data_IF_931527622199
#
_entry.id   IF_931527622199
#
_cell.length_a   1.000
_cell.length_b   1.000
_cell.length_c   1.000
_cell.angle_alpha   90.00
_cell.angle_beta   90.00
_cell.angle_gamma   90.00
#
_symmetry.space_group_name_H-M   'P 1'
#
loop_
_entity.id
_entity.type
_entity.pdbx_description
1 polymer ?
#
# COMPACT_ATOMS: atom_id res chain seq x y z
N UNK A 1 -11.43 -55.74 31.91
CA UNK A 1 -11.49 -55.21 30.51
C UNK A 1 -10.20 -54.37 30.67
N UNK A 2 -8.60 -55.30 30.01
CA UNK A 2 -7.32 -55.38 29.91
C UNK A 2 -7.09 -53.54 29.16
N UNK A 3 -6.01 -52.88 29.60
CA UNK A 3 -5.60 -52.01 28.60
C UNK A 3 -5.99 -52.20 27.17
N UNK A 4 -5.26 -53.51 26.78
CA UNK A 4 -4.81 -54.42 25.56
C UNK A 4 -6.35 -54.07 24.56
N UNK A 5 -7.46 -54.74 25.09
CA UNK A 5 -8.64 -54.45 24.79
C UNK A 5 -9.47 -53.08 24.56
N UNK A 6 -8.88 -52.07 25.74
CA UNK A 6 -9.63 -50.73 25.34
C UNK A 6 -8.31 -50.30 23.52
N UNK A 7 -7.65 -50.53 23.61
CA UNK A 7 -6.93 -50.15 22.70
C UNK A 7 -7.34 -50.45 21.29
N UNK A 8 -7.68 -51.83 21.44
CA UNK A 8 -7.91 -52.24 20.00
C UNK A 8 -9.32 -51.70 19.80
N UNK A 9 -10.56 -51.26 20.20
CA UNK A 9 -11.58 -51.09 20.11
C UNK A 9 -11.34 -49.51 19.97
N UNK A 10 -10.42 -48.72 20.11
CA UNK A 10 -10.43 -47.48 20.08
C UNK A 10 -9.67 -47.71 18.65
N UNK A 11 -8.79 -48.00 18.24
CA UNK A 11 -8.47 -48.74 16.58
C UNK A 11 -9.70 -49.07 15.66
N UNK A 12 -10.59 -49.66 16.34
CA UNK A 12 -11.58 -50.12 15.57
C UNK A 12 -12.51 -49.08 15.10
N UNK A 13 -13.39 -48.03 16.50
CA UNK A 13 -13.61 -46.70 15.98
C UNK A 13 -12.57 -45.80 15.14
N UNK A 14 -11.72 -45.51 15.69
CA UNK A 14 -10.92 -44.73 14.24
C UNK A 14 -11.24 -45.35 13.04
N UNK A 15 -10.97 -46.23 13.06
CA UNK A 15 -11.18 -47.16 11.42
C UNK A 15 -12.38 -47.10 10.81
N UNK A 16 -13.66 -47.42 11.82
CA UNK A 16 -14.70 -46.70 11.16
C UNK A 16 -15.15 -45.12 11.00
N UNK A 17 -14.80 -44.34 11.53
CA UNK A 17 -14.92 -42.78 11.33
C UNK A 17 -14.23 -42.66 10.06
N UNK A 18 -13.05 -43.07 9.60
CA UNK A 18 -12.12 -42.89 8.37
C UNK A 18 -12.79 -43.02 7.15
N UNK A 19 -13.31 -44.81 7.45
CA UNK A 19 -13.96 -44.98 6.32
C UNK A 19 -15.38 -44.63 6.24
N UNK A 20 -15.83 -43.69 7.64
CA UNK A 20 -17.43 -42.79 7.05
C UNK A 20 -17.06 -42.00 6.36
N UNK A 21 -16.06 -41.14 7.10
CA UNK A 21 -15.60 -39.92 6.05
C UNK A 21 -15.15 -40.20 4.80
N UNK A 22 -14.40 -41.04 4.10
CA UNK A 22 -14.27 -41.80 2.97
C UNK A 22 -15.52 -41.97 2.11
N UNK A 23 -16.45 -42.69 2.53
CA UNK A 23 -18.05 -42.95 2.06
C UNK A 23 -18.67 -41.73 2.36
N UNK A 24 -18.56 -40.48 3.10
CA UNK A 24 -18.90 -39.07 2.54
C UNK A 24 -18.33 -38.39 1.31
N UNK A 25 -17.27 -38.58 1.52
CA UNK A 25 -16.64 -37.87 0.31
C UNK A 25 -16.53 -38.03 -0.83
N UNK A 26 -16.94 -40.33 -0.91
CA UNK A 26 -16.82 -40.45 -2.65
C UNK A 26 -18.32 -40.43 -3.12
N UNK A 27 -19.16 -39.76 -1.48
CA UNK A 27 -20.75 -39.80 -2.24
C UNK A 27 -20.98 -38.49 -2.57
N UNK A 28 -20.29 -37.45 -1.49
CA UNK A 28 -20.16 -35.99 -2.63
C UNK A 28 -19.33 -36.01 -4.15
N UNK A 29 -18.40 -36.43 -3.51
CA UNK A 29 -17.54 -36.25 -5.33
C UNK A 29 -18.58 -37.25 -6.54
N UNK A 30 -19.48 -38.21 -5.82
CA UNK A 30 -19.95 -38.58 -7.11
C UNK A 30 -21.16 -37.83 -7.67
N UNK A 31 -22.19 -37.20 -6.45
CA UNK A 31 -22.85 -36.40 -6.39
C UNK A 31 -22.30 -34.63 -7.35
N UNK A 32 -21.23 -34.25 -8.06
CA UNK A 32 -20.69 -33.42 -8.86
C UNK A 32 -20.63 -32.25 -7.64
N UNK A 33 -21.21 -32.01 -6.53
CA UNK A 33 -20.99 -31.03 -5.28
C UNK A 33 -19.98 -30.05 -5.30
N UNK A 34 -18.18 -31.02 -5.43
CA UNK A 34 -17.54 -29.81 -5.55
C UNK A 34 -16.92 -29.34 -5.93
N UNK A 35 -17.56 -29.76 -7.68
CA UNK A 35 -17.32 -28.19 -8.96
C UNK A 35 -18.35 -27.67 -8.93
N UNK A 36 -19.39 -27.50 -8.32
CA UNK A 36 -20.87 -26.53 -8.28
C UNK A 36 -20.66 -26.09 -7.70
N UNK A 37 -19.42 -26.26 -5.91
CA UNK A 37 -19.01 -25.51 -5.05
C UNK A 37 -17.82 -24.30 -5.71
N UNK A 38 -17.30 -24.86 -6.36
CA UNK A 38 -16.06 -24.46 -6.28
C UNK A 38 -16.18 -23.21 -7.70
N UNK A 39 -17.20 -23.41 -9.11
CA UNK A 39 -17.85 -22.34 -9.43
C UNK A 39 -18.31 -21.20 -8.79
N UNK A 40 -19.66 -21.84 -8.27
CA UNK A 40 -20.11 -20.60 -7.22
C UNK A 40 -19.08 -19.69 -6.36
N UNK A 41 -18.15 -20.57 -5.84
CA UNK A 41 -17.28 -19.73 -5.10
C UNK A 41 -16.25 -18.98 -5.66
N UNK A 42 -15.81 -19.43 -7.02
CA UNK A 42 -14.96 -18.22 -7.82
C UNK A 42 -15.22 -17.76 -8.64
N UNK A 43 -16.74 -17.69 -9.40
CA UNK A 43 -17.60 -16.53 -9.78
C UNK A 43 -17.81 -15.05 -8.86
N UNK A 44 -17.84 -15.94 -7.61
CA UNK A 44 -18.65 -14.85 -6.48
C UNK A 44 -17.08 -13.69 -6.02
N UNK A 45 -15.87 -14.72 -5.99
CA UNK A 45 -14.57 -13.90 -5.87
C UNK A 45 -14.54 -13.03 -7.13
N UNK A 46 -14.42 -13.65 -8.04
CA UNK A 46 -13.97 -12.57 -9.31
C UNK A 46 -15.40 -11.74 -9.89
N UNK A 47 -16.53 -12.15 -8.80
CA UNK A 47 -17.70 -10.56 -8.98
C UNK A 47 -17.39 -9.47 -7.93
N UNK A 48 -16.76 -10.13 -6.47
CA UNK A 48 -16.51 -9.30 -6.18
C UNK A 48 -14.49 -8.36 -6.49
N UNK A 49 -13.99 -8.96 -7.04
CA UNK A 49 -12.68 -8.29 -7.27
C UNK A 49 -13.07 -7.59 -8.65
N UNK A 50 -13.92 -7.35 -9.40
CA UNK A 50 -14.65 -6.81 -10.54
C UNK A 50 -15.07 -5.19 -9.76
N UNK A 51 -16.13 -5.75 -8.83
CA UNK A 51 -16.74 -4.69 -8.00
C UNK A 51 -15.84 -3.92 -7.45
N UNK A 52 -14.96 -4.61 -6.79
CA UNK A 52 -13.67 -3.31 -5.51
C UNK A 52 -12.94 -3.13 -7.01
N UNK A 53 -12.75 -3.33 -8.04
CA UNK A 53 -12.12 -2.16 -9.12
C UNK A 53 -12.96 -0.81 -9.29
N UNK A 54 -14.07 -1.30 -9.89
CA UNK A 54 -15.71 -0.58 -10.39
C UNK A 54 -15.65 0.43 -9.38
N UNK A 55 -15.56 0.25 -7.86
CA UNK A 55 -15.43 1.15 -6.75
C UNK A 55 -13.96 2.51 -6.65
N UNK A 56 -12.88 0.99 -7.21
CA UNK A 56 -11.74 2.21 -6.84
C UNK A 56 -11.65 3.16 -8.09
N UNK A 57 -12.21 2.61 -9.05
CA UNK A 57 -12.07 3.96 -10.46
C UNK A 57 -13.03 4.93 -10.15
N UNK A 58 -14.28 4.53 -9.33
CA UNK A 58 -14.88 5.16 -8.71
C UNK A 58 -14.74 6.56 -7.86
N UNK A 59 -14.04 6.09 -6.93
CA UNK A 59 -13.72 6.72 -5.73
C UNK A 59 -12.05 7.63 -6.95
N UNK A 60 -11.52 7.51 -7.48
CA UNK A 60 -10.14 7.76 -8.26
C UNK A 60 -10.37 9.32 -9.10
N UNK A 61 -12.40 8.90 -9.66
CA UNK A 61 -12.70 10.07 -10.70
C UNK A 61 -13.65 10.84 -9.74
N UNK A 62 -13.77 10.54 -8.37
CA UNK A 62 -14.23 11.76 -7.33
C UNK A 62 -12.92 12.58 -6.51
N UNK A 63 -12.09 11.55 -7.24
CA UNK A 63 -11.13 12.61 -6.08
C UNK A 63 -10.68 13.69 -6.91
N UNK A 64 -10.31 12.96 -8.44
CA UNK A 64 -9.94 14.27 -9.63
C UNK A 64 -10.62 15.52 -9.70
N UNK A 65 -12.21 14.69 -9.55
CA UNK A 65 -12.80 16.07 -9.88
C UNK A 65 -13.35 17.13 -8.31
N UNK A 66 -12.64 16.45 -6.97
CA UNK A 66 -12.76 17.12 -5.99
C UNK A 66 -11.43 18.10 -5.89
N UNK A 67 -10.28 17.39 -6.61
CA UNK A 67 -8.86 18.23 -6.98
C UNK A 67 -9.64 19.63 -7.97
N UNK A 68 -10.09 19.11 -8.98
CA UNK A 68 -10.31 20.14 -10.14
C UNK A 68 -11.90 21.16 -9.51
N UNK A 69 -12.46 20.78 -8.85
CA UNK A 69 -13.55 21.70 -7.90
C UNK A 69 -13.06 22.67 -6.79
N UNK A 70 -11.80 22.36 -6.23
CA UNK A 70 -11.24 23.46 -5.19
C UNK A 70 -10.59 23.99 -6.28
N UNK A 71 -10.05 24.57 -7.15
CA UNK A 71 -9.52 25.73 -7.74
C UNK A 71 -10.27 26.25 -9.09
N UNK A 72 -11.87 25.89 -8.57
CA UNK A 72 -12.52 26.94 -9.64
C UNK A 72 -13.72 27.30 -8.60
N UNK A 73 -14.34 26.86 -7.91
CA UNK A 73 -15.76 27.77 -7.10
C UNK A 73 -15.60 27.51 -5.65
N UNK A 74 -15.48 26.32 -4.86
CA UNK A 74 -15.50 26.11 -3.29
C UNK A 74 -14.89 25.38 -3.01
N UNK A 75 -14.71 25.16 -1.53
CA UNK A 75 -14.33 24.28 -0.16
C UNK A 75 -14.92 23.09 0.39
N UNK A 76 -16.65 23.59 0.28
CA UNK A 76 -17.35 22.71 0.76
C UNK A 76 -17.78 21.86 -0.75
N UNK A 77 -17.94 21.60 -1.92
CA UNK A 77 -18.49 20.89 -3.09
C UNK A 77 -16.89 19.96 -2.47
N UNK A 78 -16.06 20.39 -2.60
CA UNK A 78 -14.84 19.68 -2.70
C UNK A 78 -14.20 18.62 -2.06
N UNK A 79 -15.08 19.12 -0.67
CA UNK A 79 -14.68 18.40 0.21
C UNK A 79 -15.82 17.03 -0.03
N UNK A 80 -17.01 17.77 0.06
CA UNK A 80 -18.06 16.46 -0.04
C UNK A 80 -17.92 15.37 -1.16
N UNK A 81 -17.35 15.89 -2.43
CA UNK A 81 -16.67 14.98 -3.74
C UNK A 81 -15.43 14.41 -2.61
N UNK A 82 -14.52 14.70 -1.64
CA UNK A 82 -13.38 13.76 -1.38
C UNK A 82 -14.35 12.84 -0.75
N UNK A 83 -15.29 13.23 0.29
CA UNK A 83 -15.46 12.07 1.24
C UNK A 83 -16.24 11.15 0.42
N UNK A 84 -17.45 11.41 -0.36
CA UNK A 84 -17.60 10.72 -1.69
C UNK A 84 -16.72 8.97 -2.16
N UNK A 85 -15.37 9.89 -2.39
CA UNK A 85 -14.33 9.48 -2.81
C UNK A 85 -13.49 8.20 -1.56
N UNK A 86 -14.06 8.68 -0.16
CA UNK A 86 -13.70 7.92 0.59
C UNK A 86 -14.09 6.64 1.01
N UNK A 87 -15.58 6.50 0.47
CA UNK A 87 -16.41 6.07 0.71
C UNK A 87 -16.75 4.64 0.06
N UNK A 88 -16.20 5.48 -1.46
CA UNK A 88 -15.76 4.34 -2.50
C UNK A 88 -14.75 3.74 -2.51
N UNK A 89 -13.18 4.28 -1.76
CA UNK A 89 -12.46 3.51 -1.77
C UNK A 89 -12.80 2.57 -0.50
N UNK A 90 -12.88 2.66 0.66
CA UNK A 90 -13.73 2.12 1.90
C UNK A 90 -14.63 0.87 1.10
N UNK A 91 -15.13 0.66 0.72
CA UNK A 91 -15.86 -0.04 -0.05
C UNK A 91 -15.21 -1.11 -0.81
N UNK A 92 -13.86 -0.43 -2.40
CA UNK A 92 -13.21 -1.34 -2.85
C UNK A 92 -12.35 -2.18 -1.42
N UNK A 93 -11.88 -1.43 -0.73
CA UNK A 93 -10.70 -1.94 0.76
C UNK A 93 -12.17 -3.55 0.71
N UNK A 94 -13.06 -3.46 1.17
CA UNK A 94 -14.02 -4.15 2.09
C UNK A 94 -14.28 -5.14 1.29
N UNK A 95 -14.08 -5.20 -0.43
CA UNK A 95 -14.48 -6.09 -1.04
C UNK A 95 -13.33 -7.26 -1.77
N UNK A 96 -11.88 -6.05 -1.22
CA UNK A 96 -10.72 -7.00 -2.32
C UNK A 96 -9.63 -6.06 -0.87
N UNK A 97 -9.38 -6.66 0.04
CA UNK A 97 -8.45 -6.01 1.50
C UNK A 97 -6.84 -6.28 0.87
N UNK A 98 -6.69 -7.40 0.05
CA UNK A 98 -5.31 -7.42 -0.18
C UNK A 98 -5.02 -6.76 -2.09
N UNK A 99 -5.78 -5.94 -2.24
CA UNK A 99 -5.47 -4.96 -2.89
C UNK A 99 -4.76 -3.45 -2.49
N UNK A 100 -3.66 -2.72 -2.73
CA UNK A 100 -3.08 -1.94 -2.10
C UNK A 100 -3.77 -0.68 -2.57
N UNK A 101 -3.82 -0.80 -3.97
CA UNK A 101 -4.12 0.63 -4.82
C UNK A 101 -5.85 1.32 -4.40
N UNK A 102 -6.51 0.77 -3.48
CA UNK A 102 -7.21 1.45 -2.72
C UNK A 102 -7.41 1.88 -1.58
N UNK A 103 -6.26 1.34 -1.03
CA UNK A 103 -5.57 1.82 0.31
C UNK A 103 -4.49 3.12 0.18
N UNK A 104 -4.12 3.27 -1.27
CA UNK A 104 -3.55 4.54 -1.39
C UNK A 104 -4.25 5.77 -2.05
N UNK A 105 -5.64 5.44 -3.13
CA UNK A 105 -6.21 6.12 -2.98
C UNK A 105 -7.08 6.80 -1.72
N UNK A 106 -7.10 5.87 -1.09
CA UNK A 106 -7.70 6.44 0.82
C UNK A 106 -6.77 7.71 1.36
N UNK A 107 -5.62 7.07 0.80
CA UNK A 107 -4.71 8.02 1.66
C UNK A 107 -4.56 9.39 0.64
N UNK A 108 -4.60 9.64 -0.48
CA UNK A 108 -4.61 10.38 -1.01
C UNK A 108 -5.64 11.13 -1.09
N UNK A 109 -7.30 10.55 -0.68
CA UNK A 109 -8.13 11.46 -0.32
C UNK A 109 -8.06 11.82 0.82
N UNK A 110 -7.42 11.36 1.89
CA UNK A 110 -7.36 11.86 3.09
C UNK A 110 -6.48 13.16 3.61
N UNK A 111 -5.67 13.03 2.78
CA UNK A 111 -4.47 13.86 2.53
C UNK A 111 -4.78 15.33 1.85
N UNK A 112 -5.77 15.01 0.79
CA UNK A 112 -6.30 16.42 0.22
C UNK A 112 -7.36 17.01 1.03
N UNK A 113 -7.73 16.41 2.19
CA UNK A 113 -8.70 17.13 3.07
C UNK A 113 -8.20 17.26 4.59
N UNK A 114 -6.56 17.24 4.14
CA UNK A 114 -5.98 17.79 5.24
C UNK A 114 -5.74 16.67 6.40
N UNK A 115 -5.99 15.14 6.97
CA UNK A 115 -6.15 14.57 7.59
C UNK A 115 -4.66 13.80 7.39
N UNK A 116 -3.63 14.39 7.33
CA UNK A 116 -2.20 13.46 7.61
C UNK A 116 -1.77 12.33 8.32
N UNK A 117 -2.54 11.92 9.35
CA UNK A 117 -2.12 10.93 10.61
C UNK A 117 -2.95 10.02 9.53
N UNK A 118 -4.24 10.29 9.42
CA UNK A 118 -5.55 9.09 9.22
C UNK A 118 -4.58 8.51 7.32
N UNK A 119 -4.27 9.76 6.72
CA UNK A 119 -3.55 9.03 5.27
C UNK A 119 -1.98 8.38 5.60
N UNK A 120 -1.44 8.97 6.45
CA UNK A 120 -0.24 7.81 6.80
C UNK A 120 -0.60 6.33 7.35
N UNK A 121 -1.76 6.32 7.93
CA UNK A 121 -1.95 5.06 8.46
C UNK A 121 -2.72 4.37 7.19
N UNK A 122 -3.03 4.50 6.47
CA UNK A 122 -3.39 4.39 5.10
C UNK A 122 -2.74 3.95 3.93
N UNK A 123 -1.74 4.46 4.16
CA UNK A 123 0.28 4.01 3.60
C UNK A 123 0.52 2.79 3.98
N UNK A 124 0.37 2.91 5.41
CA UNK A 124 1.14 1.72 6.00
C UNK A 124 0.42 0.29 6.00
N UNK A 125 -1.29 0.46 5.62
CA UNK A 125 -1.62 -0.30 5.48
C UNK A 125 -1.56 -0.72 4.03
N UNK A 126 -1.64 0.04 3.09
CA UNK A 126 -0.80 -0.60 1.18
C UNK A 126 0.14 -1.21 1.42
N UNK A 127 1.23 -0.72 2.63
CA UNK A 127 2.76 -1.27 2.48
C UNK A 127 2.36 -2.75 3.38
N UNK A 128 1.74 -2.89 4.13
CA UNK A 128 1.43 -3.83 4.92
C UNK A 128 1.71 -5.17 4.38
N UNK A 129 2.20 -6.24 4.77
CA UNK A 129 2.99 -7.69 3.90
C UNK A 129 1.33 -8.71 3.45
N UNK A 130 0.10 -7.75 4.23
CA UNK A 130 -1.37 -8.29 3.63
C UNK A 130 -1.42 -7.52 2.21
N UNK A 131 -1.09 -6.24 1.63
CA UNK A 131 -1.84 -5.54 0.71
C UNK A 131 -0.30 -5.36 -0.34
N UNK A 132 0.27 -5.40 0.07
CA UNK A 132 1.63 -4.61 -0.78
C UNK A 132 2.20 -5.84 -1.72
N UNK A 133 1.71 -6.97 -1.77
CA UNK A 133 2.27 -7.82 -2.91
C UNK A 133 1.77 -7.66 -4.17
N UNK A 134 0.05 -6.79 -4.06
CA UNK A 134 -0.70 -6.26 -5.26
C UNK A 134 0.28 -5.28 -6.00
N UNK A 135 0.94 -4.54 -5.20
CA UNK A 135 1.64 -3.23 -5.54
C UNK A 135 3.01 -3.82 -6.43
N UNK A 136 3.10 -3.15 -8.35
CA UNK A 136 3.83 -3.30 -8.78
C UNK A 136 5.43 -2.33 -8.29
N UNK A 137 6.30 -2.85 -8.56
CA UNK A 137 8.02 -2.10 -7.78
C UNK A 137 7.57 -0.77 -8.18
N UNK A 138 7.09 -0.36 -9.36
CA UNK A 138 7.05 1.33 -9.09
C UNK A 138 5.83 2.34 -8.32
N UNK A 139 4.79 1.24 -8.18
CA UNK A 139 3.68 1.67 -7.44
C UNK A 139 4.49 2.03 -5.64
N UNK A 140 4.98 0.69 -5.29
CA UNK A 140 5.86 0.54 -4.10
C UNK A 140 6.31 1.55 -3.91
N UNK A 141 7.22 2.09 -4.88
CA UNK A 141 8.24 3.11 -4.89
C UNK A 141 7.70 4.32 -4.11
N UNK A 142 5.94 5.05 -5.25
CA UNK A 142 5.41 5.86 -4.85
C UNK A 142 5.02 5.90 -3.89
N UNK A 143 4.76 4.49 -3.40
CA UNK A 143 3.72 4.98 -2.36
C UNK A 143 5.02 4.97 -0.97
N UNK A 144 5.91 4.46 -1.38
CA UNK A 144 7.34 4.98 0.08
C UNK A 144 7.60 6.54 -0.04
N UNK A 145 7.88 7.11 -1.31
CA UNK A 145 8.09 8.51 -1.37
C UNK A 145 7.01 9.25 -0.81
N UNK A 146 6.01 9.07 -0.72
CA UNK A 146 4.25 9.55 -0.10
C UNK A 146 4.50 9.42 0.84
N UNK A 147 4.75 8.09 1.97
CA UNK A 147 5.09 8.04 3.59
C UNK A 147 5.99 9.00 3.52
N UNK A 148 7.41 9.07 3.24
CA UNK A 148 8.37 9.89 3.61
C UNK A 148 8.12 11.17 3.61
N UNK A 149 7.04 11.40 2.31
CA UNK A 149 6.46 12.79 2.76
C UNK A 149 5.33 13.20 3.87
N UNK A 150 4.69 12.26 4.32
CA UNK A 150 3.44 12.41 5.22
C UNK A 150 4.16 12.72 6.39
N UNK A 151 5.87 11.95 6.76
CA UNK A 151 6.32 11.87 7.71
C UNK A 151 7.42 12.93 7.87
N UNK A 152 7.75 13.53 6.84
CA UNK A 152 8.44 14.54 6.96
C UNK A 152 7.46 15.86 7.46
N UNK A 153 6.20 16.31 6.97
CA UNK A 153 5.57 17.02 6.93
C UNK A 153 5.13 16.93 8.51
N UNK A 154 4.77 15.82 9.32
CA UNK A 154 4.41 15.54 10.42
C UNK A 154 5.56 15.85 11.66
N UNK A 155 6.65 16.04 10.93
CA UNK A 155 7.95 15.78 12.05
C UNK A 155 8.12 14.41 12.75
N UNK A 156 7.90 13.50 12.37
CA UNK A 156 7.55 12.26 12.46
C UNK A 156 9.28 12.00 11.57
N UNK A 157 10.20 11.81 12.59
CA UNK A 157 11.36 10.94 12.24
C UNK A 157 11.74 9.97 12.01
N UNK A 158 10.92 8.95 11.90
CA UNK A 158 11.12 7.43 12.66
C UNK A 158 11.24 7.11 10.94
N UNK A 159 11.70 6.31 10.42
CA UNK A 159 11.92 5.27 9.53
C UNK A 159 11.74 6.45 8.03
N UNK A 160 12.52 7.52 7.56
CA UNK A 160 12.11 8.17 6.68
C UNK A 160 13.38 8.01 5.48
N UNK A 161 14.42 7.93 6.46
CA UNK A 161 15.77 7.35 5.74
C UNK A 161 15.57 6.62 4.92
N UNK A 162 14.86 5.12 5.68
CA UNK A 162 14.25 4.27 5.03
C UNK A 162 13.49 3.71 3.88
N UNK A 163 12.60 4.35 3.92
CA UNK A 163 11.52 5.08 2.71
C UNK A 163 12.41 5.31 1.62
N UNK A 164 12.86 6.48 2.19
CA UNK A 164 13.71 7.12 0.61
C UNK A 164 15.05 6.72 0.29
N UNK A 165 15.90 5.72 0.73
CA UNK A 165 16.60 4.61 0.36
C UNK A 165 16.11 3.31 -0.99
N UNK A 166 14.61 3.27 0.16
CA UNK A 166 14.15 2.40 -0.66
C UNK A 166 13.63 3.02 -2.23
N UNK A 167 13.22 3.95 -2.04
CA UNK A 167 12.37 4.90 -3.58
C UNK A 167 13.94 4.59 -4.81
N UNK A 168 14.72 5.37 -4.00
CA UNK A 168 16.06 5.32 -4.67
C UNK A 168 16.65 4.04 -5.25
N UNK A 169 16.45 2.83 -4.40
CA UNK A 169 16.56 1.54 -5.12
C UNK A 169 15.99 1.21 -5.90
N UNK A 170 14.34 1.16 -5.72
CA UNK A 170 13.29 0.75 -6.73
C UNK A 170 13.40 1.32 -7.87
N UNK A 171 13.56 2.96 -7.75
CA UNK A 171 13.84 3.95 -9.09
C UNK A 171 15.37 4.30 -8.66
N UNK A 172 16.24 4.31 -9.17
CA UNK A 172 17.70 5.46 -9.22
C UNK A 172 17.45 6.39 -10.32
N UNK A 173 16.31 6.55 -11.37
CA UNK A 173 16.12 8.14 -11.50
C UNK A 173 14.96 8.63 -11.22
N UNK A 174 14.61 7.94 -9.80
CA UNK A 174 13.70 9.21 -9.44
C UNK A 174 14.20 10.29 -8.16
N UNK A 175 13.89 11.79 -9.18
CA UNK A 175 14.87 12.87 -8.78
C UNK A 175 14.22 13.40 -7.57
N UNK A 176 13.13 13.06 -7.14
CA UNK A 176 12.46 13.62 -5.96
C UNK A 176 12.71 12.78 -4.60
N UNK A 177 13.09 11.38 -5.04
CA UNK A 177 13.57 10.62 -3.96
C UNK A 177 14.98 10.87 -3.76
N UNK A 178 15.88 11.33 -4.76
CA UNK A 178 17.28 11.35 -4.39
C UNK A 178 16.89 13.18 -3.67
N UNK A 179 16.38 13.97 -4.26
CA UNK A 179 16.08 15.56 -3.06
C UNK A 179 15.60 15.60 -1.88
N UNK A 180 14.68 14.71 -1.48
CA UNK A 180 14.22 14.47 -0.62
C UNK A 180 15.16 13.58 0.59
N UNK A 181 15.99 12.49 0.28
CA UNK A 181 17.25 11.72 0.32
C UNK A 181 17.90 12.79 0.99
N UNK A 182 18.69 14.13 0.11
CA UNK A 182 19.46 14.92 0.45
C UNK A 182 18.97 15.69 1.67
N UNK A 183 17.88 16.63 1.79
CA UNK A 183 17.55 17.13 2.55
C UNK A 183 16.99 16.24 3.72
N UNK A 184 16.78 15.18 3.71
CA UNK A 184 16.85 14.61 5.24
C UNK A 184 18.45 14.14 5.74
N UNK A 185 19.57 14.10 5.29
CA UNK A 185 20.93 13.68 5.29
C UNK A 185 21.24 15.16 6.05
N UNK A 186 20.32 16.33 5.30
CA UNK A 186 20.62 17.66 5.29
C UNK A 186 20.44 17.87 6.82
N UNK A 187 18.84 17.49 6.81
CA UNK A 187 18.99 17.84 8.46
C UNK A 187 19.14 17.15 9.40
N UNK A 188 19.92 15.96 9.01
CA UNK A 188 20.37 15.59 10.37
C UNK A 188 22.04 15.81 10.44
N UNK A 189 22.44 16.82 9.63
CA UNK A 189 23.85 17.21 9.51
C UNK A 189 25.31 16.39 9.22
N UNK A 190 24.15 15.24 8.11
CA UNK A 190 25.04 14.31 7.46
C UNK A 190 25.71 14.66 6.18
N UNK A 191 26.66 15.78 6.29
CA UNK A 191 26.57 16.98 5.03
C UNK A 191 27.14 15.90 3.59
N UNK A 192 27.96 15.02 3.60
CA UNK A 192 28.91 14.38 2.74
C UNK A 192 27.61 13.22 2.00
N UNK A 193 26.97 12.69 2.97
CA UNK A 193 25.90 11.83 2.24
C UNK A 193 24.59 13.00 1.65
N UNK A 194 24.32 13.86 1.95
CA UNK A 194 23.39 15.34 1.65
C UNK A 194 24.04 15.55 0.37
N UNK A 195 25.75 15.75 0.32
CA UNK A 195 26.06 16.29 -0.78
C UNK A 195 25.76 15.13 -1.94
N UNK A 196 26.56 14.19 -1.76
CA UNK A 196 26.13 12.78 -2.68
C UNK A 196 24.28 12.92 -3.23
N UNK A 197 23.92 12.46 -2.53
CA UNK A 197 22.46 12.95 -2.87
C UNK A 197 21.90 13.85 -3.99
N UNK A 198 22.15 15.31 -3.90
CA UNK A 198 22.66 16.10 -4.39
C UNK A 198 22.75 15.95 -5.74
N UNK A 199 24.44 15.57 -5.61
CA UNK A 199 24.70 15.39 -6.80
C UNK A 199 24.01 14.66 -7.96
N UNK A 200 23.52 13.50 -7.45
CA UNK A 200 22.92 12.17 -8.23
C UNK A 200 21.36 13.43 -8.11
N UNK A 201 21.23 14.06 -8.04
CA UNK A 201 19.80 14.77 -8.46
C UNK A 201 20.62 15.76 -9.57
N UNK A 202 21.72 16.35 -9.51
CA UNK A 202 22.07 16.88 -10.68
C UNK A 202 22.52 16.50 -11.88
N UNK A 203 23.00 15.23 -11.53
CA UNK A 203 23.34 14.10 -12.59
C UNK A 203 22.33 13.82 -13.38
N UNK A 204 20.88 13.80 -12.94
CA UNK A 204 19.76 13.41 -13.20
C UNK A 204 18.86 14.77 -13.77
N UNK A 205 18.81 15.84 -13.27
CA UNK A 205 18.55 16.91 -13.88
C UNK A 205 19.45 18.25 -13.70
N UNK A 206 20.82 18.10 -14.44
CA UNK A 206 21.34 19.87 -14.05
C UNK A 206 20.82 21.18 -13.81
N UNK A 207 19.88 21.41 -14.10
CA UNK A 207 19.38 22.62 -14.26
C UNK A 207 18.26 22.62 -13.43
N UNK A 208 18.23 21.75 -11.99
CA UNK A 208 17.72 21.76 -11.02
C UNK A 208 17.99 22.95 -9.74
N UNK A 209 17.95 24.03 -10.26
CA UNK A 209 18.18 25.26 -9.11
C UNK A 209 18.19 25.07 -7.67
N UNK A 210 17.22 24.34 -7.06
CA UNK A 210 17.23 23.95 -5.70
C UNK A 210 18.07 23.08 -5.65
N UNK A 211 18.80 21.92 -6.05
CA UNK A 211 20.07 20.99 -5.91
C UNK A 211 21.03 22.02 -5.88
N UNK A 212 21.58 22.80 -7.18
CA UNK A 212 22.57 23.49 -6.95
C UNK A 212 22.68 24.57 -6.23
N UNK A 213 21.62 25.13 -4.98
CA UNK A 213 21.53 25.75 -4.35
C UNK A 213 22.26 24.80 -3.15
N UNK A 214 21.49 23.59 -2.51
CA UNK A 214 21.73 23.24 -1.66
C UNK A 214 23.10 22.63 -1.34
N UNK A 215 23.87 22.38 -2.58
CA UNK A 215 25.30 21.90 -3.15
C UNK A 215 25.76 23.36 -2.74
N UNK A 216 25.67 24.33 -2.99
CA UNK A 216 26.26 25.88 -2.52
C UNK A 216 26.03 25.99 -1.23
N UNK A 217 25.21 25.84 -0.60
CA UNK A 217 25.14 26.09 1.06
C UNK A 217 25.91 25.18 1.67
N UNK A 218 26.10 23.61 1.19
CA UNK A 218 26.66 22.42 2.10
C UNK A 218 28.18 22.85 1.83
N UNK A 219 28.32 23.37 0.61
CA UNK A 219 30.11 24.07 0.25
C UNK A 219 30.66 25.05 0.77
N UNK A 220 30.12 25.69 1.34
CA UNK A 220 30.40 26.75 1.92
C UNK A 220 30.83 26.85 3.88
N UNK A 221 30.08 25.95 4.29
CA UNK A 221 30.19 25.40 5.65
C UNK A 221 31.48 24.29 5.95
N UNK A 222 32.07 23.90 4.56
CA UNK A 222 33.00 22.95 5.10
C UNK A 222 34.42 23.73 4.85
N UNK A 223 34.45 25.14 4.16
CA UNK A 223 35.49 26.06 4.93
C UNK A 223 35.78 27.08 5.96
N UNK A 224 35.51 26.74 6.62
CA UNK A 224 35.39 27.08 8.43
C UNK A 224 36.45 26.72 8.95
#
# INVERSE_FOLDING_TARGET
>A
MDLTEKEAMFRDILLQIIVFLLFVFTFLYLYGIPQSLFHKFRYRTKSSATQSKLHFVKAAQLLDRARSSKSLTGTTAAAGLAEEALTEADLAISLNPKDAAPYLLKAMALEFQGFRTSALESIDMALSPLAAKSLEESERGDALLKRAELKKAMKAESVVEEDLTQVVKLNPGNVKGWFLLGEWYEGKKMEDEAKKAYEKVLELEPELRVAKEALKRLGSGSSS
#
